data_IF_616977665548
#
_entry.id   IF_616977665548
#
_cell.length_a   1.000
_cell.length_b   1.000
_cell.length_c   1.000
_cell.angle_alpha   90.00
_cell.angle_beta   90.00
_cell.angle_gamma   90.00
#
_symmetry.space_group_name_H-M   'P 1'
#
loop_
_entity.id
_entity.type
_entity.pdbx_description
1 polymer ?
#
# COMPACT_ATOMS: atom_id res chain seq x y z
N UNK A 1 8.64 -5.19 10.90
CA UNK A 1 7.13 -5.03 10.41
C UNK A 1 6.94 -6.04 8.85
N UNK A 2 6.26 -6.44 8.18
CA UNK A 2 6.48 -6.86 6.85
C UNK A 2 5.11 -5.88 6.20
N UNK A 3 5.32 -5.30 4.53
CA UNK A 3 4.89 -4.53 4.05
C UNK A 3 4.51 -4.75 2.95
N UNK A 4 2.93 -4.12 2.44
CA UNK A 4 2.45 -4.26 1.56
C UNK A 4 2.56 -2.84 0.76
N UNK A 5 2.47 -2.54 -0.20
CA UNK A 5 2.81 -0.98 -0.74
C UNK A 5 1.62 -1.46 -2.01
N UNK A 6 0.35 -0.82 -1.45
CA UNK A 6 -0.86 -0.66 -2.24
C UNK A 6 -0.76 0.94 -3.27
N UNK A 7 -0.51 0.59 -4.67
CA UNK A 7 -0.50 1.68 -5.43
C UNK A 7 0.67 2.23 -5.69
N UNK A 8 1.85 1.02 -5.61
CA UNK A 8 3.28 0.87 -5.53
C UNK A 8 3.75 1.93 -7.00
N UNK A 9 3.47 1.54 -8.11
CA UNK A 9 3.74 2.44 -9.12
C UNK A 9 3.28 3.57 -9.72
N UNK A 10 2.60 4.24 -8.72
CA UNK A 10 2.49 5.54 -8.63
C UNK A 10 3.27 6.57 -8.24
N UNK A 11 3.32 7.99 -8.15
CA UNK A 11 4.31 8.86 -7.79
C UNK A 11 4.76 8.73 -6.71
N UNK A 12 3.55 8.70 -5.69
CA UNK A 12 4.07 8.95 -4.05
C UNK A 12 4.58 6.74 -3.89
N UNK A 13 3.49 6.16 -4.50
CA UNK A 13 3.97 4.49 -4.31
C UNK A 13 5.77 4.36 -4.21
N UNK A 14 6.37 5.09 -5.54
CA UNK A 14 7.39 5.11 -5.75
C UNK A 14 8.47 5.28 -4.15
N UNK A 15 7.97 6.42 -4.07
CA UNK A 15 8.43 7.66 -2.87
C UNK A 15 8.60 6.91 -1.71
N UNK A 16 7.33 6.18 -1.56
CA UNK A 16 7.38 5.12 -0.06
C UNK A 16 8.46 3.98 -0.50
N UNK A 17 8.35 3.26 -1.31
CA UNK A 17 9.47 2.04 -1.47
C UNK A 17 10.74 2.94 -1.58
N UNK A 18 11.38 3.61 -2.20
CA UNK A 18 12.88 4.26 -1.88
C UNK A 18 13.16 4.93 -0.14
N UNK A 19 11.65 5.36 0.40
CA UNK A 19 12.12 5.66 2.13
C UNK A 19 12.14 4.11 2.67
N UNK A 20 11.42 3.30 2.53
CA UNK A 20 11.33 2.11 3.65
C UNK A 20 12.75 1.48 3.12
N UNK A 21 13.12 1.05 2.36
CA UNK A 21 14.61 0.16 2.40
C UNK A 21 15.42 0.74 2.78
N UNK A 22 15.51 2.20 3.66
CA UNK A 22 16.47 2.52 4.28
C UNK A 22 15.85 2.40 5.66
N UNK A 23 14.69 1.59 6.47
CA UNK A 23 14.49 1.34 7.68
C UNK A 23 14.50 -0.09 8.03
N UNK A 24 15.55 -0.13 8.91
CA UNK A 24 15.79 -1.69 9.07
C UNK A 24 15.00 -2.32 9.78
N UNK A 25 13.84 -2.35 10.23
CA UNK A 25 12.93 -2.67 10.98
C UNK A 25 11.76 -2.89 9.76
N UNK A 26 11.87 -2.37 8.54
CA UNK A 26 10.66 -2.70 7.94
C UNK A 26 11.19 -3.71 7.02
N UNK A 27 10.63 -4.71 5.96
CA UNK A 27 10.54 -4.88 5.19
C UNK A 27 9.27 -5.00 3.73
N UNK A 28 9.40 -4.62 2.58
CA UNK A 28 8.32 -4.64 1.31
C UNK A 28 8.01 -6.15 0.98
N UNK A 29 7.17 -6.84 1.88
CA UNK A 29 7.44 -8.08 0.95
C UNK A 29 5.83 -8.16 -0.28
N UNK A 30 5.45 -7.26 -0.44
CA UNK A 30 4.18 -7.10 -1.18
C UNK A 30 4.01 -5.72 -2.06
N UNK A 31 3.74 -5.20 -3.12
CA UNK A 31 3.33 -4.71 -3.92
C UNK A 31 2.06 -4.73 -4.69
N UNK A 32 1.25 -4.04 -4.91
CA UNK A 32 -0.15 -3.76 -5.85
C UNK A 32 -0.26 -2.35 -6.85
N UNK A 33 -0.49 -3.27 -7.59
CA UNK A 33 -0.93 -1.74 -8.97
C UNK A 33 -2.19 -2.25 -9.71
N UNK A 34 -2.56 -1.60 -10.27
CA UNK A 34 -3.73 -1.75 -11.40
C UNK A 34 -3.44 -2.44 -12.94
N UNK A 35 -2.02 -2.85 -13.17
CA UNK A 35 -1.32 -2.81 -14.25
C UNK A 35 -0.50 -3.77 -13.94
N UNK A 36 -0.73 -5.12 -13.91
CA UNK A 36 -0.47 -6.25 -13.37
C UNK A 36 1.35 -6.40 -14.11
N UNK A 37 1.65 -6.36 -15.42
CA UNK A 37 2.98 -6.36 -15.94
C UNK A 37 3.38 -5.37 -15.28
N UNK A 38 2.82 -4.35 -15.25
CA UNK A 38 4.27 -2.96 -14.39
C UNK A 38 4.28 -3.83 -13.16
N UNK A 39 3.50 -4.05 -12.53
CA UNK A 39 3.99 -4.30 -10.71
C UNK A 39 4.56 -5.63 -10.87
N UNK A 40 4.63 -6.09 -11.70
CA UNK A 40 5.50 -7.30 -12.00
C UNK A 40 6.80 -7.42 -12.47
N UNK A 41 7.05 -6.43 -12.95
CA UNK A 41 7.97 -5.99 -13.40
C UNK A 41 8.77 -4.79 -12.22
N UNK A 42 8.18 -4.03 -11.35
CA UNK A 42 8.59 -3.15 -10.31
C UNK A 42 9.02 -4.35 -9.08
N UNK A 43 8.32 -5.71 -9.33
CA UNK A 43 8.74 -6.40 -8.16
C UNK A 43 9.53 -7.28 -8.12
N UNK A 44 10.29 -7.38 -9.48
CA UNK A 44 11.31 -8.04 -10.15
C UNK A 44 12.39 -6.93 -10.00
N UNK A 45 12.15 -5.76 -10.37
CA UNK A 45 13.57 -4.83 -10.27
C UNK A 45 13.80 -4.45 -8.84
N UNK A 46 12.79 -4.44 -8.19
CA UNK A 46 13.20 -4.36 -6.35
C UNK A 46 13.29 -5.55 -5.38
N UNK A 47 12.88 -6.74 -6.28
CA UNK A 47 13.33 -8.21 -5.16
C UNK A 47 12.46 -8.25 -4.39
N UNK A 48 11.31 -7.97 -4.66
CA UNK A 48 9.95 -7.97 -3.67
C UNK A 48 9.44 -9.59 -4.38
N UNK A 49 8.95 -10.08 -3.01
CA UNK A 49 8.40 -11.68 -3.84
C UNK A 49 7.41 -11.58 -4.66
N UNK A 50 6.62 -11.00 -3.63
CA UNK A 50 4.91 -11.23 -3.57
C UNK A 50 4.38 -9.67 -5.06
N UNK A 51 3.53 -9.71 -5.75
CA UNK A 51 2.96 -8.47 -6.57
C UNK A 51 1.72 -9.43 -6.99
N UNK A 52 0.39 -8.54 -7.02
CA UNK A 52 -0.72 -8.44 -7.32
C UNK A 52 -1.54 -7.10 -7.77
N UNK A 53 -2.58 -7.55 -8.63
CA UNK A 53 -3.62 -6.06 -9.18
C UNK A 53 -4.74 -6.39 -8.44
N UNK A 54 -4.52 -6.93 -7.38
CA UNK A 54 -5.95 -7.23 -6.34
C UNK A 54 -5.90 -7.13 -4.54
N UNK A 55 -5.84 -5.81 -4.14
CA UNK A 55 -5.89 -5.51 -2.73
C UNK A 55 -6.32 -6.80 -1.99
N UNK A 56 -7.36 -7.90 -2.31
CA UNK A 56 -8.32 -9.04 -1.71
C UNK A 56 -7.00 -9.97 -1.23
N UNK A 57 -5.96 -9.78 -2.36
CA UNK A 57 -4.68 -10.87 -2.46
C UNK A 57 -4.21 -10.79 -1.31
N UNK A 58 -3.58 -9.56 -1.17
CA UNK A 58 -2.65 -8.85 -0.75
C UNK A 58 -3.35 -8.61 0.45
N UNK A 59 -3.99 -8.36 1.06
CA UNK A 59 -4.68 -8.59 2.62
C UNK A 59 -4.47 -9.58 3.47
N UNK A 60 -5.01 -10.73 2.03
CA UNK A 60 -4.84 -11.92 2.37
C UNK A 60 -3.74 -13.27 2.90
N UNK A 61 -2.23 -12.02 2.92
CA UNK A 61 -1.00 -12.54 2.98
C UNK A 61 -0.95 -12.81 4.55
N UNK A 62 -0.55 -13.87 5.02
CA UNK A 62 -0.29 -13.62 6.57
C UNK A 62 0.87 -13.31 6.79
N UNK A 63 1.96 -13.39 6.09
CA UNK A 63 3.09 -12.62 6.27
C UNK A 63 2.96 -10.98 5.69
N UNK A 64 2.05 -10.59 5.50
CA UNK A 64 1.79 -9.31 5.38
C UNK A 64 1.43 -8.18 6.81
N UNK A 65 1.69 -7.56 7.14
CA UNK A 65 1.89 -7.31 9.06
C UNK A 65 0.75 -5.97 8.28
N UNK A 66 1.03 -5.02 7.45
CA UNK A 66 0.53 -3.41 7.53
C UNK A 66 0.74 -3.34 5.84
N UNK A 67 -0.06 -2.50 5.37
CA UNK A 67 -0.33 -1.94 4.04
C UNK A 67 -0.60 -0.52 3.90
N UNK A 68 0.09 0.13 2.95
CA UNK A 68 0.57 1.79 2.74
C UNK A 68 -0.73 2.05 1.31
N UNK A 69 -1.32 2.50 1.47
CA UNK A 69 -2.16 3.02 0.63
C UNK A 69 -1.97 4.21 0.26
N UNK A 70 -1.51 3.57 -1.20
CA UNK A 70 -0.93 5.02 -2.27
C UNK A 70 -1.83 5.36 -3.36
N UNK A 71 -3.08 4.70 -3.30
CA UNK A 71 -4.08 4.45 -4.21
C UNK A 71 -4.62 5.45 -4.50
N UNK A 72 -5.68 5.85 -5.94
CA UNK A 72 -6.87 7.05 -5.77
C UNK A 72 -7.34 7.40 -4.52
N UNK A 73 -7.32 8.47 -4.12
CA UNK A 73 -7.86 9.32 -2.72
C UNK A 73 -9.54 8.56 -2.93
N UNK A 74 -10.21 8.49 -3.63
CA UNK A 74 -11.88 8.13 -3.65
C UNK A 74 -11.72 6.71 -3.08
N UNK A 75 -10.75 5.65 -3.10
CA UNK A 75 -11.08 4.34 -2.24
C UNK A 75 -9.94 4.14 -1.46
N UNK A 76 -9.48 4.99 -1.08
CA UNK A 76 -8.70 4.96 0.44
C UNK A 76 -9.67 4.51 1.68
N UNK A 77 -10.83 5.46 1.65
CA UNK A 77 -11.70 5.15 3.18
C UNK A 77 -12.47 3.56 2.61
N UNK A 78 -12.70 3.19 1.49
CA UNK A 78 -12.89 1.74 1.49
C UNK A 78 -11.69 0.71 1.22
N UNK A 79 -10.94 0.96 1.02
CA UNK A 79 -9.59 0.09 1.14
C UNK A 79 -9.36 0.16 2.37
N UNK A 80 -9.21 1.02 3.30
CA UNK A 80 -8.57 1.38 4.83
C UNK A 80 -9.47 0.10 5.20
N UNK A 81 -10.60 0.62 5.39
CA UNK A 81 -12.05 -0.75 6.03
C UNK A 81 -11.51 -2.49 5.85
N UNK A 82 -11.27 -2.37 4.23
CA UNK A 82 -11.22 -3.97 4.32
C UNK A 82 -9.58 -4.77 5.00
N UNK A 83 -8.55 -3.28 5.28
CA UNK A 83 -7.21 -3.97 5.02
C UNK A 83 -7.55 -4.19 6.80
N UNK A 84 -8.20 -3.29 7.95
CA UNK A 84 -8.78 -3.10 8.89
C UNK A 84 -9.15 -4.52 9.32
N UNK A 85 -10.39 -4.46 8.66
CA UNK A 85 -10.90 -5.75 9.06
C UNK A 85 -10.82 -7.10 8.79
N UNK A 86 -9.31 -7.14 8.07
CA UNK A 86 -8.13 -8.39 7.47
C UNK A 86 -7.06 -8.15 9.25
N UNK A 87 -7.61 -7.52 10.13
CA UNK A 87 -6.39 -7.34 11.12
C UNK A 87 -4.99 -6.93 10.43
N UNK A 88 -5.15 -6.34 9.51
CA UNK A 88 -3.75 -5.43 9.00
C UNK A 88 -3.58 -3.95 9.58
N UNK A 89 -2.39 -3.28 9.98
CA UNK A 89 -2.40 -1.93 10.17
C UNK A 89 -2.61 -1.25 8.82
N UNK A 90 -2.83 0.25 8.92
CA UNK A 90 -3.07 0.44 7.55
C UNK A 90 -2.49 1.86 7.71
N UNK A 91 -1.67 2.20 6.55
CA UNK A 91 -0.82 3.89 6.66
C UNK A 91 -2.07 4.61 5.56
N UNK A 92 -2.50 5.13 5.70
CA UNK A 92 -3.16 5.87 4.20
C UNK A 92 -2.39 6.85 4.38
N UNK A 93 -1.77 7.29 2.92
CA UNK A 93 -1.27 8.57 2.16
C UNK A 93 -2.39 9.86 2.71
N UNK A 94 -1.73 10.51 2.80
CA UNK A 94 -2.85 11.96 2.70
C UNK A 94 -2.55 12.92 1.47
N UNK A 95 -3.27 12.33 0.55
CA UNK A 95 -3.12 13.61 -0.42
C UNK A 95 -3.43 14.91 -0.55
N UNK A 96 -3.65 15.55 -1.39
CA UNK A 96 -3.73 16.54 -1.45
C UNK A 96 -5.06 16.92 -1.12
N UNK A 97 -6.04 15.99 -0.49
CA UNK A 97 -7.31 15.79 -0.64
C UNK A 97 -8.04 17.27 -1.00
N UNK A 98 -9.34 16.84 -1.88
CA UNK A 98 -9.73 18.05 -2.41
C UNK A 98 -11.02 18.64 -1.12
N UNK A 99 -11.16 17.89 -0.16
CA UNK A 99 -11.86 18.72 0.61
C UNK A 99 -11.44 18.36 2.21
N UNK A 100 -11.18 18.88 3.29
CA UNK A 100 -10.79 19.07 4.22
C UNK A 100 -11.69 17.40 5.08
N UNK A 101 -12.63 17.22 4.87
CA UNK A 101 -13.34 15.77 5.25
C UNK A 101 -12.41 14.43 4.56
N UNK A 102 -12.44 14.67 3.44
CA UNK A 102 -11.38 13.84 2.54
C UNK A 102 -10.07 13.60 3.22
N UNK A 103 -9.36 14.83 3.95
CA UNK A 103 -8.19 14.94 4.50
C UNK A 103 -8.42 14.21 5.58
N UNK A 104 -9.48 14.30 6.08
CA UNK A 104 -9.48 13.46 7.95
C UNK A 104 -9.71 11.70 7.98
N UNK A 105 -10.68 11.64 6.67
CA UNK A 105 -10.45 10.13 6.25
C UNK A 105 -9.84 9.59 5.67
N UNK A 106 -8.95 10.18 5.58
CA UNK A 106 -6.99 9.55 4.63
C UNK A 106 -6.34 9.50 5.85
N UNK A 107 -6.72 10.47 7.21
CA UNK A 107 -5.90 10.53 8.45
C UNK A 107 -6.06 8.97 9.52
N UNK A 108 -6.51 7.71 9.15
CA UNK A 108 -6.83 6.68 9.51
C UNK A 108 -5.65 5.90 9.48
N UNK A 109 -4.94 5.52 10.59
CA UNK A 109 -4.29 4.17 10.64
C UNK A 109 -3.76 3.61 12.34
N UNK A 110 -3.63 2.57 12.40
CA UNK A 110 -3.75 1.85 12.80
C UNK A 110 -2.38 1.36 13.80
#
# INVERSE_FOLDING_TARGET
>A
MRICVAGAYGAFGLKHLDALKNIEDLEVVSVMGPNIDKIAALANERHIEHFSDSLEECISLQNVDAIILSTPTQMHANQAIKCMDAGKHVLVEIPMADTLADSNLSLIHI
#
